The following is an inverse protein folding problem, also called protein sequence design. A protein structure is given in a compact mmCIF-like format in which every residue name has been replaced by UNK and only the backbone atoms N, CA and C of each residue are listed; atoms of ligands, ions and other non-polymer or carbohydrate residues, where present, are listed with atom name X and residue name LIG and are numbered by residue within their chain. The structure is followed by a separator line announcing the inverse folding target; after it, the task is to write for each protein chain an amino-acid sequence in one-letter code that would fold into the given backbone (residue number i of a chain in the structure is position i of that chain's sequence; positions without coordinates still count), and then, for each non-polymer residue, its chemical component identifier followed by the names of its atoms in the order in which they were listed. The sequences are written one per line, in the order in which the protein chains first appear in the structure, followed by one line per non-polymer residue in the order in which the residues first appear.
data_IF_056650335667
#
_entry.id   IF_056650335667
#
_cell.length_a   1.000
_cell.length_b   1.000
_cell.length_c   1.000
_cell.angle_alpha   90.00
_cell.angle_beta   90.00
_cell.angle_gamma   90.00
#
_symmetry.space_group_name_H-M   'P 1'
#
loop_
_entity.id
_entity.type
_entity.pdbx_description
1 polymer ?
#
# COMPACT_ATOMS: atom_id res chain seq x y z
N UNK A 1 -30.04 19.13 22.58
CA UNK A 1 -28.80 18.84 22.70
C UNK A 1 -28.15 17.51 22.13
N UNK A 2 -28.81 16.86 21.82
CA UNK A 2 -28.52 14.98 21.23
C UNK A 2 -28.07 15.09 20.08
N UNK A 3 -28.90 16.29 19.14
CA UNK A 3 -28.30 16.02 17.56
C UNK A 3 -26.80 16.67 17.33
N UNK A 4 -26.47 17.82 17.81
CA UNK A 4 -25.17 18.79 18.50
C UNK A 4 -23.90 17.52 18.42
N UNK A 5 -24.22 16.81 19.28
CA UNK A 5 -23.29 15.80 19.58
C UNK A 5 -22.93 14.80 18.62
N UNK A 6 -23.84 14.20 17.89
CA UNK A 6 -23.40 13.04 16.87
C UNK A 6 -22.76 14.05 15.26
N UNK A 7 -22.92 15.03 15.39
CA UNK A 7 -22.48 15.76 14.31
C UNK A 7 -21.19 16.32 14.27
N UNK A 8 -20.95 16.57 16.17
CA UNK A 8 -19.74 16.79 16.34
C UNK A 8 -18.48 15.87 16.31
N UNK A 9 -19.40 14.44 17.21
CA UNK A 9 -18.69 13.47 16.76
C UNK A 9 -18.03 12.98 15.40
N UNK A 10 -18.93 13.29 14.47
CA UNK A 10 -18.40 12.82 12.64
C UNK A 10 -17.71 13.58 11.96
N UNK A 11 -17.54 14.65 12.24
CA UNK A 11 -16.67 15.90 12.39
C UNK A 11 -15.07 15.18 13.15
N UNK A 12 -15.45 14.53 14.46
CA UNK A 12 -13.99 14.64 14.95
C UNK A 12 -13.24 13.40 14.52
N UNK A 13 -13.49 12.99 13.43
CA UNK A 13 -12.89 11.34 12.53
C UNK A 13 -12.73 11.59 12.16
N UNK A 14 -12.71 13.30 11.17
CA UNK A 14 -12.20 13.67 10.05
C UNK A 14 -10.59 14.33 10.91
N UNK A 15 -9.95 14.53 11.47
CA UNK A 15 -8.80 15.57 11.74
C UNK A 15 -8.02 14.75 12.56
N UNK A 16 -8.08 13.39 12.99
CA UNK A 16 -7.04 12.26 13.82
C UNK A 16 -6.48 11.45 13.26
N UNK A 17 -6.40 11.66 11.59
CA UNK A 17 -6.46 10.40 10.85
C UNK A 17 -4.08 10.56 10.08
N UNK A 18 -3.59 11.72 10.67
CA UNK A 18 -2.37 12.12 10.38
C UNK A 18 -1.19 11.13 10.60
N UNK A 19 -1.59 9.83 11.15
CA UNK A 19 -0.70 8.53 11.53
C UNK A 19 -1.54 7.42 11.99
N UNK A 20 -2.88 6.89 11.15
CA UNK A 20 -3.39 5.48 11.73
C UNK A 20 -4.18 5.25 10.65
N UNK A 21 -4.84 5.44 9.40
CA UNK A 21 -5.83 5.41 8.60
C UNK A 21 -4.64 5.87 7.22
N UNK A 22 -4.91 4.46 6.40
CA UNK A 22 -3.77 5.02 4.75
C UNK A 22 -4.32 5.52 4.05
N UNK A 23 -3.64 5.80 2.87
CA UNK A 23 -3.57 6.59 2.39
C UNK A 23 -4.62 7.24 1.38
N UNK A 24 -6.00 6.31 0.92
CA UNK A 24 -7.21 6.11 0.44
C UNK A 24 -6.64 6.35 -1.02
N UNK A 25 -5.48 5.79 -1.39
CA UNK A 25 -4.64 6.28 -2.93
C UNK A 25 -5.68 5.90 -3.54
N UNK A 26 -6.50 4.72 -3.61
CA UNK A 26 -7.72 3.95 -4.70
C UNK A 26 -8.77 5.11 -4.70
N UNK A 27 -9.51 6.10 -3.72
CA UNK A 27 -10.53 6.65 -4.01
C UNK A 27 -10.09 8.36 -4.96
N UNK A 28 -8.83 8.52 -4.04
CA UNK A 28 -8.21 9.84 -4.86
C UNK A 28 -8.14 9.50 -6.13
N UNK A 29 -7.02 8.25 -6.40
CA UNK A 29 -7.10 8.19 -8.26
C UNK A 29 -8.60 8.06 -8.60
N UNK A 30 -9.56 7.83 -8.44
CA UNK A 30 -11.15 7.72 -8.99
C UNK A 30 -11.45 9.05 -9.08
N UNK A 31 -11.41 10.20 -7.98
CA UNK A 31 -11.85 11.62 -7.52
C UNK A 31 -10.96 11.98 -9.02
N UNK A 32 -9.59 12.20 -9.15
CA UNK A 32 -8.17 12.84 -10.18
C UNK A 32 -9.24 12.64 -11.54
N UNK A 33 -9.43 11.29 -11.44
CA UNK A 33 -10.46 10.62 -12.47
C UNK A 33 -11.34 11.69 -13.36
N UNK A 34 -12.44 11.48 -11.98
CA UNK A 34 -13.50 12.08 -12.35
C UNK A 34 -13.35 13.92 -12.66
N UNK A 35 -12.70 14.87 -11.96
CA UNK A 35 -11.97 15.76 -12.07
C UNK A 35 -11.52 16.25 -13.43
N UNK A 36 -10.81 15.15 -14.34
CA UNK A 36 -10.42 15.37 -15.58
C UNK A 36 -11.14 14.38 -16.53
N UNK A 37 -12.40 13.83 -16.70
CA UNK A 37 -12.93 13.79 -17.57
C UNK A 37 -13.46 14.68 -18.76
N UNK A 38 -13.76 16.14 -18.16
CA UNK A 38 -14.49 17.22 -18.54
C UNK A 38 -14.83 18.39 -18.18
N UNK A 39 -15.62 19.10 -18.69
CA UNK A 39 -16.36 20.38 -18.19
C UNK A 39 -16.88 20.30 -16.83
N UNK A 40 -17.25 21.09 -16.22
CA UNK A 40 -18.10 21.37 -14.71
C UNK A 40 -19.28 20.68 -15.07
N UNK A 41 -20.51 20.26 -16.13
CA UNK A 41 -21.21 19.52 -15.56
C UNK A 41 -21.29 18.11 -16.07
N UNK A 42 -19.87 17.96 -16.84
CA UNK A 42 -19.84 16.42 -17.10
C UNK A 42 -19.07 15.34 -15.92
N UNK A 43 -18.18 16.19 -15.14
CA UNK A 43 -17.47 15.89 -14.33
C UNK A 43 -18.99 16.01 -13.25
N UNK A 44 -20.01 16.27 -12.81
CA UNK A 44 -21.05 16.89 -11.95
C UNK A 44 -22.19 15.46 -12.50
N UNK A 45 -22.27 15.03 -13.97
CA UNK A 45 -23.09 14.31 -14.34
C UNK A 45 -22.71 12.76 -13.86
N UNK A 46 -21.16 12.92 -14.19
CA UNK A 46 -20.06 11.79 -13.61
C UNK A 46 -20.24 11.19 -12.19
N UNK A 47 -20.30 12.37 -11.59
CA UNK A 47 -20.02 12.38 -9.65
C UNK A 47 -21.73 11.56 -9.32
N UNK A 48 -22.86 11.96 -9.97
CA UNK A 48 -23.85 11.84 -9.77
C UNK A 48 -24.03 9.90 -10.18
N UNK A 49 -23.45 9.89 -11.39
CA UNK A 49 -23.61 8.27 -12.16
C UNK A 49 -22.90 7.77 -10.81
N UNK A 50 -21.37 7.83 -10.51
CA UNK A 50 -20.95 6.98 -9.39
C UNK A 50 -21.15 6.93 -7.91
N UNK A 51 -22.24 7.85 -7.80
CA UNK A 51 -23.13 7.82 -6.73
C UNK A 51 -24.21 6.82 -6.83
N UNK A 52 -24.96 6.36 -7.98
CA UNK A 52 -25.64 6.07 -8.08
C UNK A 52 -25.04 4.12 -8.56
N UNK A 53 -24.31 4.30 -8.96
CA UNK A 53 -23.57 3.04 -9.08
C UNK A 53 -22.01 3.21 -8.01
N UNK A 54 -22.33 2.59 -6.98
CA UNK A 54 -21.56 3.10 -5.61
C UNK A 54 -19.81 3.03 -5.76
N UNK A 55 -19.48 3.62 -7.00
CA UNK A 55 -17.63 3.34 -7.17
C UNK A 55 -17.12 3.87 -6.47
N UNK A 56 -17.49 5.65 -6.09
CA UNK A 56 -16.71 6.10 -4.63
C UNK A 56 -16.57 4.75 -3.30
N UNK A 57 -17.92 4.91 -2.94
CA UNK A 57 -18.32 3.82 -1.50
C UNK A 57 -17.22 2.41 -1.68
N UNK A 58 -17.24 1.84 -2.83
CA UNK A 58 -16.46 0.83 -3.65
C UNK A 58 -14.92 0.89 -3.52
N UNK A 59 -14.64 2.15 -3.82
CA UNK A 59 -13.15 2.65 -3.65
C UNK A 59 -12.61 2.88 -2.00
N UNK A 60 -13.59 3.62 -1.83
CA UNK A 60 -13.23 3.70 -0.23
C UNK A 60 -12.89 2.38 0.66
N UNK A 61 -14.34 1.65 0.58
CA UNK A 61 -14.12 0.75 0.90
C UNK A 61 -13.41 -0.51 0.88
N UNK A 62 -12.39 -0.36 -0.57
CA UNK A 62 -11.07 -1.16 -0.99
C UNK A 62 -10.00 -1.01 0.30
N UNK A 63 -9.83 0.80 -0.18
CA UNK A 63 -8.74 1.68 0.65
C UNK A 63 -9.17 0.98 1.78
N UNK A 64 -10.15 1.07 2.74
CA UNK A 64 -10.47 1.30 3.90
C UNK A 64 -10.39 -0.34 4.69
N UNK A 65 -10.57 -1.23 4.10
CA UNK A 65 -10.32 -2.53 4.30
C UNK A 65 -9.18 -3.44 3.71
N UNK A 66 -8.91 -3.29 2.50
CA UNK A 66 -8.03 -3.28 1.99
C UNK A 66 -6.66 -3.30 1.83
N UNK A 67 -6.47 -2.11 1.66
CA UNK A 67 -5.52 -1.39 1.19
C UNK A 67 -4.64 -0.68 2.72
N UNK A 68 -5.28 -0.28 3.38
CA UNK A 68 -5.19 -0.04 4.68
C UNK A 68 -4.73 -1.51 5.92
N UNK A 69 -5.47 -2.63 5.70
CA UNK A 69 -4.75 -3.67 5.75
C UNK A 69 -3.10 -4.27 5.35
N UNK A 70 -3.09 -3.81 4.11
CA UNK A 70 -2.22 -4.53 3.84
C UNK A 70 -0.64 -3.12 4.39
N UNK A 71 -1.42 -1.90 4.05
CA UNK A 71 -0.49 -0.46 4.31
C UNK A 71 -0.09 -1.12 6.38
N UNK A 72 -1.02 -1.34 6.64
CA UNK A 72 -0.76 -1.76 8.30
C UNK A 72 0.40 -2.91 8.48
N UNK A 73 0.55 -3.77 7.90
CA UNK A 73 1.19 -5.39 7.87
C UNK A 73 2.51 -4.79 7.22
N UNK A 74 2.84 -3.73 6.17
CA UNK A 74 3.65 -3.69 4.56
C UNK A 74 4.15 -2.51 5.33
N UNK A 75 4.23 -1.35 5.97
CA UNK A 75 4.23 -0.30 6.11
C UNK A 75 4.22 1.18 5.16
N UNK A 76 3.66 0.71 4.32
CA UNK A 76 3.30 0.85 2.54
C UNK A 76 2.14 0.20 1.92
N UNK A 77 1.74 1.45 1.10
CA UNK A 77 0.80 1.09 0.31
C UNK A 77 1.28 0.33 -0.94
N UNK A 78 0.67 -0.73 -1.36
CA UNK A 78 1.41 -1.51 -2.56
C UNK A 78 0.90 -0.81 -4.00
N UNK A 79 0.09 -0.45 -4.15
CA UNK A 79 -0.46 0.78 -5.46
C UNK A 79 0.26 1.85 -5.06
N UNK A 80 1.00 2.52 -4.34
CA UNK A 80 1.93 3.98 -4.34
C UNK A 80 3.09 3.33 -4.51
N UNK A 81 3.89 2.42 -4.63
CA UNK A 81 5.08 1.89 -4.87
C UNK A 81 5.74 2.67 -5.89
N UNK A 82 6.22 3.81 -6.62
CA UNK A 82 6.39 4.07 -8.19
C UNK A 82 7.90 3.28 -8.19
N UNK A 83 8.24 3.20 -9.29
CA UNK A 83 9.01 2.39 -9.98
C UNK A 83 10.73 3.03 -9.65
N UNK A 84 11.46 2.36 -8.62
CA UNK A 84 12.73 3.22 -7.93
C UNK A 84 12.38 3.62 -6.36
N UNK A 85 11.08 3.69 -5.97
CA UNK A 85 11.22 3.37 -4.16
C UNK A 85 11.66 2.27 -3.73
N UNK A 86 12.62 2.63 -2.61
CA UNK A 86 12.99 1.86 -1.94
C UNK A 86 12.13 1.83 -0.24
N UNK A 87 11.76 0.63 -0.15
CA UNK A 87 11.04 0.74 1.87
C UNK A 87 11.90 0.51 2.36
N UNK A 88 12.79 0.69 3.50
CA UNK A 88 13.58 -0.18 4.26
C UNK A 88 13.04 -0.17 5.84
N UNK A 89 12.73 -1.77 6.15
CA UNK A 89 11.59 -1.67 7.85
C UNK A 89 12.91 -2.13 8.51
N UNK A 90 12.92 -2.13 9.77
CA UNK A 90 13.63 -2.61 11.03
C UNK A 90 13.19 -3.47 11.61
N UNK A 91 13.74 -4.51 12.37
CA UNK A 91 12.55 -5.75 13.11
C UNK A 91 14.12 -6.33 13.98
N UNK A 92 13.26 -6.66 15.23
CA UNK A 92 13.73 -7.06 16.15
C UNK A 92 12.97 -8.39 16.65
N UNK A 93 13.47 -9.37 16.23
CA UNK A 93 13.46 -11.07 16.37
C UNK A 93 14.08 -11.48 17.19
N UNK A 94 13.75 -11.93 18.42
CA UNK A 94 14.14 -12.90 19.57
C UNK A 94 15.74 -12.48 19.97
N UNK A 95 15.95 -10.75 19.79
CA UNK A 95 16.94 -10.41 20.29
C UNK A 95 18.06 -10.16 19.00
N UNK A 96 17.46 -10.33 17.58
CA UNK A 96 18.10 -10.51 16.76
C UNK A 96 17.59 -8.90 15.75
N UNK A 97 17.97 -8.67 15.34
CA UNK A 97 18.26 -7.15 14.16
C UNK A 97 17.84 -7.86 13.07
N UNK A 98 16.76 -7.34 11.99
CA UNK A 98 16.79 -7.48 10.81
C UNK A 98 16.40 -6.27 10.16
N UNK A 99 17.00 -5.97 8.61
CA UNK A 99 16.89 -5.17 7.86
C UNK A 99 15.87 -5.88 6.66
N UNK A 100 14.84 -5.18 6.44
CA UNK A 100 14.06 -5.98 5.32
C UNK A 100 13.69 -4.52 4.53
N UNK A 101 14.11 -5.05 3.21
CA UNK A 101 14.04 -4.13 1.87
C UNK A 101 12.90 -4.26 1.17
N UNK A 102 11.94 -3.26 0.39
CA UNK A 102 10.80 -3.31 0.10
C UNK A 102 11.24 -2.72 -1.32
N UNK A 103 11.59 -3.03 -3.34
CA UNK A 103 11.35 -2.13 -3.63
C UNK A 103 10.38 -3.07 -4.90
N UNK A 104 9.98 -2.46 -6.23
CA UNK A 104 9.40 -2.96 -6.94
C UNK A 104 10.18 -4.11 -7.58
N UNK A 105 9.28 -5.32 -7.57
CA UNK A 105 9.90 -7.19 -8.15
C UNK A 105 10.83 -7.36 -7.15
N UNK A 106 11.37 -6.56 -5.86
CA UNK A 106 12.32 -7.06 -4.98
C UNK A 106 11.87 -7.07 -3.57
N UNK A 107 12.42 -7.85 -2.64
CA UNK A 107 12.17 -8.16 -1.48
C UNK A 107 13.56 -8.51 -0.74
N UNK A 108 14.28 -8.38 0.19
CA UNK A 108 15.02 -8.82 0.93
C UNK A 108 15.05 -8.94 2.88
N UNK A 109 15.76 -9.65 3.35
CA UNK A 109 15.54 -9.63 4.84
C UNK A 109 17.44 -10.30 4.89
N UNK A 110 17.48 -9.46 5.28
CA UNK A 110 19.19 -9.55 5.67
C UNK A 110 19.10 -9.27 7.65
N UNK A 111 19.81 -9.81 7.92
CA UNK A 111 20.50 -10.09 10.10
C UNK A 111 21.54 -9.22 9.91
N UNK A 112 21.41 -8.49 11.33
CA UNK A 112 22.74 -7.77 11.83
C UNK A 112 23.75 -8.76 12.28
N UNK A 113 24.54 -8.97 12.02
CA UNK A 113 25.82 -9.95 12.11
C UNK A 113 26.67 -9.06 13.15
N UNK A 114 27.58 -9.70 13.94
CA UNK A 114 28.81 -8.91 13.85
C UNK A 114 29.82 -8.34 13.01
N UNK A 115 29.67 -8.80 11.79
CA UNK A 115 30.14 -8.42 10.38
C UNK A 115 29.44 -7.29 9.81
N UNK A 116 28.28 -7.17 9.93
CA UNK A 116 27.54 -5.81 9.31
C UNK A 116 26.20 -6.99 8.86
N UNK A 117 25.40 -6.49 8.00
CA UNK A 117 24.30 -6.99 7.68
C UNK A 117 24.23 -8.17 6.98
N UNK A 118 23.67 -9.46 7.48
CA UNK A 118 23.93 -10.54 6.13
C UNK A 118 22.96 -11.01 5.72
N UNK A 119 22.69 -11.50 4.22
CA UNK A 119 21.50 -11.89 3.74
C UNK A 119 20.86 -13.12 4.00
N UNK A 120 19.91 -13.26 4.69
CA UNK A 120 19.14 -14.48 4.56
C UNK A 120 18.17 -14.68 4.29
N UNK A 121 17.33 -13.86 3.51
CA UNK A 121 16.49 -14.40 2.18
C UNK A 121 16.44 -13.04 1.03
N UNK A 122 16.50 -13.34 -0.01
CA UNK A 122 16.39 -12.81 -1.35
C UNK A 122 14.92 -12.93 -2.57
N UNK A 123 13.86 -12.19 -2.46
CA UNK A 123 12.66 -12.85 -3.41
C UNK A 123 13.25 -11.40 -4.59
N UNK A 124 13.36 -11.84 -5.79
CA UNK A 124 13.22 -11.27 -7.25
C UNK A 124 11.81 -11.96 -7.90
N UNK A 125 11.17 -11.12 -8.64
CA UNK A 125 10.16 -11.28 -9.81
C UNK A 125 10.87 -10.41 -11.01
N UNK A 126 11.32 -10.99 -12.48
CA UNK A 126 11.59 -11.13 -13.52
C UNK A 126 10.30 -10.75 -14.40
N UNK A 127 9.91 -9.75 -14.29
CA UNK A 127 8.63 -9.23 -14.72
C UNK A 127 8.48 -10.02 -16.69
N UNK A 128 9.61 -9.76 -17.23
CA UNK A 128 9.98 -10.38 -18.51
C UNK A 128 9.45 -11.72 -19.05
N UNK A 129 10.09 -12.39 -18.12
CA UNK A 129 10.33 -13.99 -18.23
C UNK A 129 8.79 -14.46 -16.92
N UNK A 130 8.34 -13.71 -16.34
CA UNK A 130 7.75 -14.27 -15.18
C UNK A 130 7.61 -15.36 -14.66
N UNK A 131 9.06 -15.07 -14.10
CA UNK A 131 10.24 -15.96 -13.44
C UNK A 131 9.79 -15.47 -11.32
N UNK A 132 10.08 -16.21 -11.32
CA UNK A 132 10.86 -15.39 -9.17
C UNK A 132 11.61 -16.51 -8.78
N UNK A 133 13.05 -15.77 -8.44
CA UNK A 133 13.75 -16.43 -7.83
C UNK A 133 13.92 -15.92 -6.43
N UNK A 134 14.43 -17.25 -5.73
CA UNK A 134 14.22 -17.28 -4.06
C UNK A 134 15.40 -17.34 -4.15
N UNK A 135 16.33 -16.73 -3.01
CA UNK A 135 17.68 -16.95 -2.91
C UNK A 135 17.87 -17.28 -1.42
N UNK A 136 18.55 -18.06 -0.20
CA UNK A 136 19.14 -17.43 1.30
C UNK A 136 19.97 -17.03 1.29
N UNK A 137 21.26 -16.41 -0.03
CA UNK A 137 22.11 -15.92 0.29
C UNK A 137 23.58 -16.92 0.36
N UNK A 138 23.36 -18.16 0.19
CA UNK A 138 24.34 -19.59 -0.66
C UNK A 138 23.60 -20.33 -1.74
N UNK A 139 22.06 -20.44 -2.05
CA UNK A 139 21.88 -21.55 -2.69
C UNK A 139 20.37 -19.93 -3.28
N UNK A 140 20.20 -20.66 -4.62
CA UNK A 140 19.03 -18.97 -5.58
C UNK A 140 18.23 -20.63 -6.24
N UNK A 141 16.86 -20.97 -5.74
CA UNK A 141 15.75 -21.07 -6.91
C UNK A 141 15.37 -20.64 -7.99
N UNK A 142 14.88 -20.90 -8.84
CA UNK A 142 14.36 -20.35 -9.59
C UNK A 142 12.79 -20.74 -10.00
N UNK A 143 11.37 -20.13 -10.48
CA UNK A 143 10.13 -21.00 -10.20
C UNK A 143 9.56 -19.67 -11.52
N UNK A 144 9.06 -20.49 -12.71
CA UNK A 144 8.32 -20.03 -13.54
C UNK A 144 7.23 -20.24 -13.65
N UNK A 145 6.70 -19.34 -13.44
CA UNK A 145 5.12 -19.17 -13.90
C UNK A 145 5.13 -19.54 -15.51
N UNK A 146 3.87 -20.91 -15.91
CA UNK A 146 4.34 -21.52 -16.66
C UNK A 146 2.77 -20.48 -17.67
#
# INVERSE_FOLDING_TARGET
MRKLFLSLALAGIMVSQTGCFGEFSLTRKVYEFNQNVGGKFVNELVFLAFCIIPVYEAATFVDAVILNTIEFWTGSNPLSMAPGETEIQYATVDGHQYRMTAQQNYFSVEELTANGYELRNEFRFNSEKNEMSVSNGTETGVFASK
#
